data_IF_878579523950
#
_entry.id   IF_878579523950
#
_cell.length_a   1.000
_cell.length_b   1.000
_cell.length_c   1.000
_cell.angle_alpha   90.00
_cell.angle_beta   90.00
_cell.angle_gamma   90.00
#
_symmetry.space_group_name_H-M   'P 1'
#
loop_
_entity.id
_entity.type
_entity.pdbx_description
1 polymer ?
#
# COMPACT_ATOMS: atom_id res chain seq x y z
N UNK A 1 -34.29 27.62 -23.69
CA UNK A 1 -32.95 27.39 -23.32
C UNK A 1 -32.45 27.47 -22.63
N UNK A 2 -32.76 27.26 -21.39
CA UNK A 2 -32.63 27.56 -19.70
C UNK A 2 -31.70 26.59 -19.53
N UNK A 3 -30.21 26.88 -18.84
CA UNK A 3 -29.38 25.94 -18.29
C UNK A 3 -28.47 25.32 -18.37
N UNK A 4 -28.00 25.64 -19.94
CA UNK A 4 -26.31 25.23 -20.59
C UNK A 4 -25.44 25.40 -20.35
N UNK A 5 -25.39 26.52 -19.54
CA UNK A 5 -24.15 27.68 -19.29
C UNK A 5 -23.67 27.05 -17.60
N UNK A 6 -24.76 26.93 -17.06
CA UNK A 6 -24.42 26.57 -15.87
C UNK A 6 -24.04 24.96 -15.45
N UNK A 7 -24.78 23.95 -16.45
CA UNK A 7 -24.07 22.62 -16.75
C UNK A 7 -22.78 22.62 -17.39
N UNK A 8 -21.92 23.71 -18.24
CA UNK A 8 -20.86 23.78 -18.49
C UNK A 8 -19.54 23.87 -17.66
N UNK A 9 -20.78 24.83 -16.91
CA UNK A 9 -19.61 25.47 -15.51
C UNK A 9 -19.19 24.25 -14.39
N UNK A 10 -20.43 22.94 -14.18
CA UNK A 10 -20.51 22.35 -13.61
C UNK A 10 -19.63 20.98 -13.47
N UNK A 11 -19.73 20.73 -14.95
CA UNK A 11 -18.48 19.83 -15.71
C UNK A 11 -17.43 20.63 -15.58
N UNK A 12 -17.10 21.42 -15.65
CA UNK A 12 -15.87 22.46 -15.70
C UNK A 12 -14.83 22.73 -14.11
N UNK A 13 -15.85 22.67 -13.25
CA UNK A 13 -15.66 22.31 -11.62
C UNK A 13 -15.26 21.33 -11.49
N UNK A 14 -16.31 20.08 -11.91
CA UNK A 14 -15.99 18.33 -11.54
C UNK A 14 -15.23 18.43 -12.82
N UNK A 15 -14.28 18.67 -13.46
CA UNK A 15 -13.39 18.49 -14.01
C UNK A 15 -12.26 18.76 -13.55
N UNK A 16 -12.04 20.34 -12.98
CA UNK A 16 -10.97 21.09 -12.29
C UNK A 16 -10.64 20.28 -10.82
N UNK A 17 -11.47 19.83 -10.13
CA UNK A 17 -11.20 19.63 -8.64
C UNK A 17 -11.56 17.59 -9.10
N UNK A 18 -11.85 17.33 -10.40
CA UNK A 18 -11.47 16.04 -10.57
C UNK A 18 -10.49 15.58 -11.37
N UNK A 19 -9.81 16.66 -11.11
CA UNK A 19 -8.01 16.80 -11.57
C UNK A 19 -7.43 16.02 -10.60
N UNK A 20 -8.16 15.78 -9.39
CA UNK A 20 -7.31 14.35 -8.37
C UNK A 20 -8.39 13.36 -8.99
N UNK A 21 -8.83 13.37 -9.60
CA UNK A 21 -9.56 11.55 -9.94
C UNK A 21 -8.70 10.48 -10.43
N UNK A 22 -7.58 10.23 -10.53
CA UNK A 22 -6.86 9.47 -10.71
C UNK A 22 -5.60 8.99 -9.99
N UNK A 23 -6.24 8.19 -8.49
CA UNK A 23 -5.57 7.18 -7.69
C UNK A 23 -4.64 8.10 -6.54
N UNK A 24 -3.66 7.57 -5.75
CA UNK A 24 -2.85 8.11 -5.15
C UNK A 24 -1.66 7.68 -5.95
N UNK A 25 -1.11 8.25 -6.16
CA UNK A 25 0.09 8.29 -6.94
C UNK A 25 1.55 7.87 -6.06
N UNK A 26 1.87 6.81 -5.55
CA UNK A 26 2.46 6.06 -4.18
C UNK A 26 3.44 5.30 -4.79
N UNK A 27 5.07 5.45 -3.90
CA UNK A 27 5.85 4.66 -4.82
C UNK A 27 6.41 3.63 -3.47
N UNK A 28 7.42 2.52 -3.31
CA UNK A 28 7.94 1.95 -2.60
C UNK A 28 9.15 2.99 -2.29
N UNK A 29 9.45 3.23 -1.08
CA UNK A 29 10.91 3.92 -0.99
C UNK A 29 12.40 3.10 -1.32
N UNK A 30 12.60 3.50 -2.63
CA UNK A 30 14.04 2.87 -3.02
C UNK A 30 15.11 4.14 -2.68
N UNK A 31 16.68 3.75 -2.65
CA UNK A 31 17.39 4.57 -2.88
C UNK A 31 18.93 4.79 -3.57
N UNK A 32 19.12 5.63 -3.88
CA UNK A 32 20.09 5.98 -4.91
C UNK A 32 21.86 6.43 -4.04
N UNK A 33 22.97 6.27 -3.86
CA UNK A 33 24.29 6.61 -3.35
C UNK A 33 24.46 7.45 -5.03
N UNK A 34 25.28 8.90 -4.85
CA UNK A 34 25.96 9.54 -5.86
C UNK A 34 27.67 9.06 -5.40
N UNK A 35 28.39 8.28 -6.95
CA UNK A 35 29.50 8.56 -6.60
C UNK A 35 30.19 9.66 -6.17
N UNK A 36 30.31 10.45 -6.38
CA UNK A 36 30.67 12.47 -6.10
C UNK A 36 30.19 12.48 -4.78
N UNK A 37 29.71 12.02 -3.74
CA UNK A 37 28.94 12.93 -2.66
C UNK A 37 29.59 11.79 -1.94
N UNK A 38 30.39 12.03 -1.07
CA UNK A 38 31.05 11.08 0.40
C UNK A 38 29.86 11.02 1.33
N UNK A 39 29.25 11.53 1.60
CA UNK A 39 28.34 10.82 2.45
C UNK A 39 26.60 10.91 2.33
N UNK A 40 26.38 9.14 2.15
CA UNK A 40 24.66 9.35 2.53
C UNK A 40 24.25 8.98 1.09
N UNK A 41 22.90 8.15 1.25
CA UNK A 41 22.02 8.06 0.81
C UNK A 41 20.92 8.60 -0.09
N UNK A 42 20.26 9.13 -0.89
CA UNK A 42 19.28 9.87 -1.34
C UNK A 42 18.15 9.02 -1.52
N UNK A 43 17.06 9.38 -1.30
CA UNK A 43 15.87 8.72 -0.80
C UNK A 43 15.50 8.94 -3.07
N UNK A 44 14.39 7.96 -3.73
CA UNK A 44 14.21 7.97 -4.87
C UNK A 44 13.09 6.94 -4.72
N UNK A 45 12.30 7.33 -6.09
CA UNK A 45 11.28 6.87 -6.46
C UNK A 45 11.45 6.02 -7.65
N UNK A 46 11.58 4.48 -8.06
CA UNK A 46 11.59 4.03 -9.14
C UNK A 46 10.88 4.01 -10.24
N UNK A 47 11.21 4.55 -11.05
CA UNK A 47 10.77 4.55 -12.36
C UNK A 47 11.01 4.21 -13.51
N UNK A 48 11.56 3.08 -13.29
CA UNK A 48 12.23 2.07 -14.36
C UNK A 48 11.07 1.64 -15.63
N UNK A 49 9.86 1.28 -15.00
CA UNK A 49 8.51 0.53 -15.11
C UNK A 49 7.55 1.34 -15.68
N UNK A 50 7.89 2.99 -16.13
CA UNK A 50 7.12 4.05 -16.52
C UNK A 50 8.17 4.29 -17.79
N UNK A 51 6.88 4.92 -18.81
CA UNK A 51 7.48 4.71 -20.10
C UNK A 51 8.10 6.05 -19.58
N UNK A 52 9.66 6.50 -20.30
CA UNK A 52 10.01 7.39 -20.31
C UNK A 52 9.11 9.15 -20.58
N UNK A 53 8.66 9.38 -21.39
CA UNK A 53 7.52 10.29 -22.25
C UNK A 53 6.78 10.71 -20.67
N UNK A 54 6.56 9.96 -20.36
CA UNK A 54 5.66 10.08 -18.61
C UNK A 54 6.08 9.77 -17.50
N UNK A 55 7.79 10.11 -17.35
CA UNK A 55 8.42 10.04 -16.40
C UNK A 55 8.71 11.70 -16.14
N UNK A 56 8.52 12.66 -16.71
CA UNK A 56 8.81 14.40 -16.47
C UNK A 56 7.29 14.50 -15.68
N UNK A 57 6.40 13.63 -15.65
CA UNK A 57 4.99 14.00 -14.96
C UNK A 57 5.58 14.30 -13.25
N UNK A 58 6.51 13.53 -12.92
CA UNK A 58 7.41 13.69 -11.10
C UNK A 58 8.07 14.33 -11.15
N UNK A 59 8.73 14.95 -12.12
CA UNK A 59 10.08 16.39 -12.15
C UNK A 59 9.41 17.05 -11.31
N UNK A 60 9.95 17.89 -10.19
CA UNK A 60 10.09 19.04 -9.07
C UNK A 60 8.55 18.74 -8.13
N UNK A 61 8.15 17.48 -8.26
CA UNK A 61 6.79 17.22 -7.58
C UNK A 61 7.06 17.09 -6.03
N UNK A 62 6.15 17.60 -5.30
CA UNK A 62 6.20 17.73 -3.92
C UNK A 62 5.76 16.20 -3.45
N UNK A 63 6.70 15.94 -2.28
CA UNK A 63 6.26 14.40 -2.12
C UNK A 63 6.03 14.06 -0.45
N UNK A 64 5.83 13.18 0.24
CA UNK A 64 5.42 12.95 1.69
C UNK A 64 6.64 11.73 1.86
N UNK A 65 7.07 11.29 2.48
CA UNK A 65 8.04 9.93 3.09
C UNK A 65 7.29 9.82 4.41
N UNK A 66 6.75 8.81 3.91
CA UNK A 66 6.33 8.03 5.30
C UNK A 66 7.42 7.10 6.27
N UNK A 67 7.67 7.37 7.78
CA UNK A 67 8.69 6.74 8.29
C UNK A 67 7.89 5.38 8.99
N UNK A 68 8.63 4.42 9.28
CA UNK A 68 7.77 3.45 9.97
C UNK A 68 8.44 3.81 11.20
N UNK A 69 8.66 4.78 11.86
CA UNK A 69 8.41 5.44 12.85
C UNK A 69 7.53 6.24 13.28
N UNK A 70 6.66 6.24 12.45
CA UNK A 70 5.22 7.38 12.14
C UNK A 70 5.49 8.57 11.93
N UNK A 71 6.92 9.02 11.86
CA UNK A 71 7.22 10.39 11.15
C UNK A 71 6.77 10.36 9.89
N UNK A 72 6.31 11.88 9.28
CA UNK A 72 6.67 12.57 8.37
C UNK A 72 7.54 13.48 7.92
N UNK A 73 8.03 13.36 6.71
CA UNK A 73 8.66 14.14 5.78
C UNK A 73 8.51 14.85 5.05
N UNK A 74 8.34 15.79 4.21
CA UNK A 74 8.04 16.69 3.38
C UNK A 74 9.20 16.81 2.29
N UNK A 75 9.74 16.29 0.70
CA UNK A 75 10.34 16.73 0.03
C UNK A 75 10.49 16.96 -1.07
N UNK A 76 10.62 17.03 -1.87
CA UNK A 76 10.44 17.63 -3.63
C UNK A 76 11.51 16.26 -4.47
N UNK A 77 10.67 16.08 -5.56
CA UNK A 77 11.60 15.41 -6.25
C UNK A 77 12.56 16.42 -7.35
N UNK A 78 13.43 15.86 -7.72
CA UNK A 78 14.62 16.10 -8.64
C UNK A 78 13.91 16.16 -10.08
N UNK A 79 14.46 17.24 -10.90
CA UNK A 79 13.90 17.29 -12.32
C UNK A 79 14.46 16.11 -13.10
N UNK A 80 15.18 15.33 -12.91
CA UNK A 80 16.27 14.38 -13.73
C UNK A 80 16.04 12.99 -13.46
N UNK A 81 15.84 12.46 -14.44
CA UNK A 81 16.30 10.86 -13.92
C UNK A 81 18.22 10.45 -13.53
N UNK A 82 17.94 9.62 -13.07
CA UNK A 82 19.63 9.16 -12.69
C UNK A 82 19.74 7.37 -12.84
N UNK A 83 20.65 6.85 -13.07
CA UNK A 83 20.78 5.49 -13.51
C UNK A 83 21.22 4.73 -12.48
N UNK A 84 20.97 3.56 -11.55
CA UNK A 84 21.18 3.26 -10.82
C UNK A 84 21.72 1.83 -11.91
N UNK A 85 23.29 1.54 -11.53
CA UNK A 85 23.52 -0.10 -12.93
C UNK A 85 23.69 -1.12 -10.91
N UNK A 86 23.41 -2.62 -11.57
CA UNK A 86 23.43 -3.07 -10.34
C UNK A 86 23.29 -4.59 -10.85
N UNK A 87 24.58 -5.08 -10.84
CA UNK A 87 25.10 -6.75 -10.80
C UNK A 87 24.20 -7.83 -9.87
N UNK A 88 23.53 -8.60 -10.53
CA UNK A 88 22.97 -9.98 -10.04
C UNK A 88 22.74 -11.13 -11.03
N UNK A 89 22.63 -12.19 -10.56
CA UNK A 89 22.41 -13.60 -11.01
C UNK A 89 21.16 -13.69 -11.43
N UNK A 90 20.81 -14.41 -12.15
CA UNK A 90 19.39 -14.77 -12.87
C UNK A 90 18.55 -15.86 -11.56
N UNK A 91 17.98 -15.83 -11.46
CA UNK A 91 17.26 -16.98 -10.85
C UNK A 91 17.03 -18.31 -11.09
N UNK A 92 17.26 -18.43 -12.41
CA UNK A 92 17.67 -19.98 -13.28
C UNK A 92 18.99 -19.79 -13.53
N UNK A 93 20.01 -19.19 -12.95
CA UNK A 93 21.93 -19.99 -13.31
C UNK A 93 22.57 -18.88 -13.03
N UNK A 94 24.13 -18.94 -13.03
CA UNK A 94 25.45 -17.83 -12.59
C UNK A 94 25.34 -16.72 -13.71
N UNK A 95 24.35 -16.51 -14.40
CA UNK A 95 24.65 -15.50 -15.18
C UNK A 95 24.55 -13.95 -15.15
N UNK A 96 25.91 -13.36 -15.13
CA UNK A 96 25.59 -12.09 -14.67
C UNK A 96 24.50 -11.26 -15.39
N UNK A 97 23.50 -10.48 -14.76
CA UNK A 97 23.03 -9.55 -15.40
C UNK A 97 23.46 -8.08 -14.70
N UNK A 98 23.19 -6.89 -15.81
CA UNK A 98 23.58 -5.90 -15.33
C UNK A 98 21.79 -5.46 -15.81
N UNK A 99 21.42 -4.94 -14.28
CA UNK A 99 20.30 -4.05 -14.32
C UNK A 99 20.38 -2.58 -14.40
N UNK A 100 19.66 -2.08 -15.26
CA UNK A 100 19.62 -0.89 -14.74
C UNK A 100 18.44 0.01 -14.52
N UNK A 101 18.53 0.70 -13.40
CA UNK A 101 17.06 1.04 -12.71
C UNK A 101 17.03 2.90 -12.76
N UNK A 102 15.81 3.16 -13.43
CA UNK A 102 15.29 4.38 -13.75
C UNK A 102 14.91 5.17 -11.96
N UNK A 103 15.71 6.26 -11.87
CA UNK A 103 15.81 6.67 -10.71
C UNK A 103 15.90 8.39 -10.31
N UNK A 104 14.47 8.44 -9.38
CA UNK A 104 14.09 10.34 -9.75
C UNK A 104 14.32 10.28 -8.06
N UNK A 105 15.48 10.61 -7.69
CA UNK A 105 15.76 11.16 -6.64
C UNK A 105 14.92 12.22 -5.59
N UNK A 106 15.40 12.90 -4.48
CA UNK A 106 14.49 13.63 -3.64
C UNK A 106 15.75 14.76 -3.49
N UNK A 107 15.21 15.70 -2.83
CA UNK A 107 16.03 17.03 -3.28
C UNK A 107 16.65 17.48 -2.17
N UNK A 108 16.07 17.20 -1.03
CA UNK A 108 16.72 17.46 0.42
C UNK A 108 18.38 16.50 0.54
N UNK A 109 18.96 16.44 1.50
CA UNK A 109 20.19 15.75 2.09
C UNK A 109 19.64 14.34 2.04
N UNK A 110 20.97 13.78 2.25
CA UNK A 110 21.00 12.33 2.29
C UNK A 110 20.51 12.06 3.94
N UNK A 111 20.15 10.91 3.50
CA UNK A 111 19.66 9.34 4.36
C UNK A 111 20.64 9.18 5.26
N UNK A 112 20.50 8.87 6.26
CA UNK A 112 21.86 8.17 7.21
C UNK A 112 20.81 6.75 7.69
N UNK A 113 19.80 6.29 7.70
CA UNK A 113 19.23 5.53 8.03
C UNK A 113 18.33 5.19 7.09
N UNK A 114 17.29 3.76 6.88
CA UNK A 114 16.22 3.47 5.98
C UNK A 114 14.81 2.84 6.85
N UNK A 115 14.11 3.94 7.24
CA UNK A 115 12.92 3.37 7.89
C UNK A 115 11.84 4.00 7.36
N UNK A 116 11.83 3.76 6.36
CA UNK A 116 11.17 4.47 5.18
C UNK A 116 9.97 3.44 4.84
N UNK A 117 8.72 3.67 4.57
CA UNK A 117 7.44 2.84 3.95
C UNK A 117 7.51 2.96 2.62
N UNK A 118 6.77 4.31 2.22
CA UNK A 118 6.47 4.81 0.68
C UNK A 118 6.69 6.22 0.70
N UNK A 119 6.90 6.40 -0.67
CA UNK A 119 6.58 8.29 -0.63
C UNK A 119 5.25 8.46 -1.37
N UNK A 120 4.34 9.07 -1.37
CA UNK A 120 3.49 10.12 -1.63
C UNK A 120 3.87 10.80 -2.71
N UNK A 121 3.39 10.83 -3.99
CA UNK A 121 3.71 12.12 -4.81
C UNK A 121 2.44 12.98 -5.23
N UNK A 122 3.17 14.17 -4.68
CA UNK A 122 1.42 15.09 -5.23
C UNK A 122 1.28 16.19 -3.64
N UNK A 123 0.31 16.88 -3.66
CA UNK A 123 -0.06 17.82 -2.40
C UNK A 123 -1.31 16.45 -1.89
N UNK A 124 -0.43 16.13 -1.11
CA UNK A 124 -1.91 15.36 0.35
C UNK A 124 -2.10 16.57 0.90
N UNK A 125 -3.77 16.71 2.01
CA UNK A 125 -3.20 16.91 3.36
C UNK A 125 -3.26 15.30 4.29
N UNK A 126 -1.92 14.85 4.52
CA UNK A 126 -1.91 14.42 5.34
C UNK A 126 -2.48 14.76 7.05
N UNK A 127 -3.26 14.00 7.40
CA UNK A 127 -4.01 14.35 8.83
C UNK A 127 -3.57 13.43 9.98
N UNK A 128 -3.25 12.35 9.38
CA UNK A 128 -3.19 11.11 10.62
C UNK A 128 -1.72 10.06 9.72
N UNK A 129 -0.13 9.71 10.50
CA UNK A 129 0.24 8.67 10.65
C UNK A 129 0.23 8.12 12.06
N UNK A 130 -0.19 6.62 12.74
CA UNK A 130 -0.24 5.84 13.61
C UNK A 130 0.44 4.73 13.14
N UNK A 131 1.41 4.03 13.81
CA UNK A 131 1.71 3.19 13.65
C UNK A 131 0.59 2.26 14.67
N UNK A 132 -0.21 0.63 14.31
CA UNK A 132 -0.98 0.37 14.72
C UNK A 132 -0.17 -1.04 15.97
N UNK A 133 -0.32 -0.84 16.88
CA UNK A 133 0.09 -2.30 17.92
C UNK A 133 -0.51 -3.15 18.26
N UNK A 134 -0.49 -4.40 18.07
CA UNK A 134 -1.24 -5.52 18.43
C UNK A 134 -1.48 -6.37 19.43
N UNK A 135 -2.66 -6.75 20.08
CA UNK A 135 -2.68 -7.87 21.03
C UNK A 135 -3.26 -9.32 20.34
N UNK A 136 -3.10 -9.51 21.24
CA UNK A 136 -3.73 -11.72 21.96
C UNK A 136 -5.56 -11.04 21.52
N UNK A 137 -6.19 -11.88 20.97
CA UNK A 137 -7.48 -11.44 21.13
C UNK A 137 -8.00 -12.67 22.13
N UNK A 138 -9.00 -12.07 23.29
CA UNK A 138 -9.30 -12.56 24.47
C UNK A 138 -10.45 -13.96 23.44
N UNK A 139 -10.59 -14.66 24.52
CA UNK A 139 -11.51 -16.24 24.03
C UNK A 139 -12.58 -15.16 23.80
N UNK A 140 -13.54 -14.46 24.69
CA UNK A 140 -14.86 -13.68 23.99
C UNK A 140 -14.25 -13.13 23.00
N UNK A 141 -13.41 -12.41 22.27
CA UNK A 141 -13.26 -11.36 21.15
C UNK A 141 -13.13 -12.83 19.85
N UNK A 142 -12.59 -13.79 20.04
CA UNK A 142 -11.87 -14.67 19.54
C UNK A 142 -13.42 -15.26 18.94
N UNK A 143 -14.49 -15.98 19.94
CA UNK A 143 -15.69 -16.24 20.06
C UNK A 143 -16.83 -15.27 19.02
N UNK A 144 -16.70 -14.01 19.22
CA UNK A 144 -17.32 -13.22 18.27
C UNK A 144 -17.15 -12.87 16.91
N UNK A 145 -15.26 -12.71 16.81
CA UNK A 145 -15.47 -13.15 15.30
C UNK A 145 -15.95 -14.21 14.97
N UNK A 146 -15.65 -15.40 15.12
CA UNK A 146 -16.13 -16.91 14.71
C UNK A 146 -17.44 -16.89 14.24
N UNK A 147 -18.55 -16.10 15.47
CA UNK A 147 -20.16 -15.99 15.05
C UNK A 147 -19.88 -15.07 13.75
N UNK A 148 -19.23 -13.79 13.65
CA UNK A 148 -19.36 -12.81 12.78
C UNK A 148 -18.99 -13.60 11.09
N UNK A 149 -18.17 -14.37 11.29
CA UNK A 149 -17.45 -15.67 9.95
C UNK A 149 -18.68 -16.63 9.62
N UNK A 150 -19.20 -16.72 10.06
CA UNK A 150 -20.20 -17.99 10.27
C UNK A 150 -21.14 -17.50 9.65
N UNK A 151 -21.41 -15.92 10.15
CA UNK A 151 -23.45 -15.70 9.58
C UNK A 151 -22.60 -15.22 8.44
N UNK A 152 -21.40 -14.30 7.51
CA UNK A 152 -21.25 -14.05 6.34
C UNK A 152 -20.66 -15.61 5.02
N UNK A 153 -20.42 -16.78 5.49
CA UNK A 153 -20.39 -17.85 5.02
C UNK A 153 -22.37 -17.68 4.39
N UNK A 154 -23.34 -17.94 5.23
CA UNK A 154 -24.78 -17.47 5.09
C UNK A 154 -25.26 -16.54 4.19
N UNK A 155 -25.08 -15.62 4.18
CA UNK A 155 -25.36 -14.68 3.61
C UNK A 155 -25.23 -14.12 2.25
N UNK A 156 -24.10 -14.00 2.11
CA UNK A 156 -22.98 -13.65 1.47
C UNK A 156 -22.07 -14.63 0.64
N UNK A 157 -22.82 -15.24 -0.66
CA UNK A 157 -22.01 -16.74 -1.66
C UNK A 157 -21.65 -16.02 -3.25
N UNK A 158 -21.95 -14.39 -2.88
CA UNK A 158 -21.02 -14.19 -4.49
C UNK A 158 -19.30 -12.78 -3.90
N UNK A 159 -18.93 -12.92 -2.53
CA UNK A 159 -18.14 -12.31 -2.20
C UNK A 159 -16.87 -12.18 -2.43
N UNK A 160 -15.76 -11.51 -2.75
CA UNK A 160 -14.56 -10.88 -2.70
C UNK A 160 -13.56 -11.79 -1.78
N UNK A 161 -14.32 -12.64 -1.20
CA UNK A 161 -13.32 -13.46 -0.19
C UNK A 161 -13.77 -14.55 -0.27
N UNK A 162 -12.88 -15.89 -0.37
CA UNK A 162 -13.49 -17.00 -0.40
C UNK A 162 -14.34 -17.82 0.49
N UNK A 163 -15.11 -18.27 0.35
CA UNK A 163 -15.75 -19.30 1.73
C UNK A 163 -14.50 -20.33 2.57
N UNK A 164 -14.21 -20.91 1.56
CA UNK A 164 -12.51 -21.49 2.06
C UNK A 164 -11.43 -21.20 3.24
N UNK A 165 -11.77 -19.38 2.83
CA UNK A 165 -10.61 -18.88 3.69
C UNK A 165 -11.67 -18.48 4.92
N UNK A 166 -13.07 -17.81 4.77
CA UNK A 166 -13.76 -17.49 5.79
C UNK A 166 -14.12 -19.35 6.37
N UNK A 167 -13.94 -20.50 6.22
CA UNK A 167 -14.12 -21.54 7.03
C UNK A 167 -12.64 -21.86 7.67
N UNK A 168 -11.51 -21.55 6.90
CA UNK A 168 -10.27 -21.61 7.25
C UNK A 168 -10.13 -20.95 8.64
N UNK A 169 -10.14 -19.78 8.39
CA UNK A 169 -9.89 -18.78 9.79
C UNK A 169 -10.65 -19.65 11.08
N UNK A 170 -12.20 -19.35 10.59
CA UNK A 170 -12.83 -20.27 11.53
C UNK A 170 -12.39 -20.92 12.17
N UNK A 171 -11.74 -22.18 11.30
CA UNK A 171 -11.11 -23.26 11.93
C UNK A 171 -10.33 -23.25 12.90
N UNK A 172 -9.30 -22.54 12.55
CA UNK A 172 -7.97 -21.50 12.83
C UNK A 172 -7.89 -20.64 13.48
N UNK A 173 -8.89 -20.18 14.01
CA UNK A 173 -8.86 -18.75 14.97
C UNK A 173 -7.81 -18.52 16.12
N UNK A 174 -6.93 -19.13 16.18
CA UNK A 174 -6.33 -19.46 17.78
C UNK A 174 -4.96 -18.00 17.91
N UNK A 175 -4.69 -17.81 16.56
CA UNK A 175 -3.39 -16.73 16.92
C UNK A 175 -4.61 -15.01 16.19
N UNK A 176 -5.42 -14.98 16.34
CA UNK A 176 -6.54 -14.03 16.27
C UNK A 176 -5.93 -12.55 16.83
N UNK A 177 -5.09 -11.90 16.43
CA UNK A 177 -4.38 -10.31 17.14
C UNK A 177 -5.96 -9.10 16.48
N UNK A 178 -5.61 -8.36 17.69
CA UNK A 178 -6.79 -7.25 17.84
C UNK A 178 -5.57 -5.50 17.93
N UNK A 179 -5.84 -4.70 17.40
CA UNK A 179 -5.20 -3.30 16.80
C UNK A 179 -6.13 -2.90 18.33
N UNK A 180 -4.65 -2.58 19.31
CA UNK A 180 -4.68 -2.45 20.98
C UNK A 180 -5.93 -0.97 20.89
N UNK A 181 -5.75 -0.32 19.80
CA UNK A 181 -6.35 1.07 19.90
C UNK A 181 -7.74 1.45 18.86
N UNK A 182 -7.80 -0.15 18.34
CA UNK A 182 -9.14 -0.48 17.63
C UNK A 182 -9.58 -1.46 17.08
N UNK A 183 -11.15 -2.30 18.03
CA UNK A 183 -11.20 -3.68 18.42
C UNK A 183 -11.85 -3.68 17.10
N UNK A 184 -12.00 -3.48 16.46
CA UNK A 184 -12.82 -3.40 14.77
C UNK A 184 -11.89 -3.94 13.68
N UNK A 185 -10.56 -3.35 13.99
CA UNK A 185 -9.05 -4.09 13.54
C UNK A 185 -8.28 -5.28 13.76
N UNK A 186 -8.64 -6.82 13.46
CA UNK A 186 -8.25 -7.76 13.81
C UNK A 186 -7.20 -8.33 12.41
N UNK A 187 -5.79 -9.12 12.87
CA UNK A 187 -5.33 -9.66 12.05
C UNK A 187 -4.90 -10.62 12.24
N UNK A 188 -5.61 -11.72 11.60
CA UNK A 188 -5.23 -13.59 12.07
C UNK A 188 -3.79 -13.61 10.98
N UNK A 189 -2.92 -14.79 11.50
CA UNK A 189 -1.44 -14.98 11.06
C UNK A 189 -1.28 -13.78 10.05
N UNK A 190 -1.07 -12.95 10.52
CA UNK A 190 -0.49 -11.61 10.29
C UNK A 190 -0.69 -11.47 8.39
N UNK A 191 -2.10 -12.02 8.06
CA UNK A 191 -2.49 -12.09 6.52
C UNK A 191 -3.75 -11.80 6.71
N UNK A 192 -4.46 -12.29 7.38
CA UNK A 192 -5.58 -12.38 7.07
C UNK A 192 -6.32 -11.05 7.72
N UNK A 193 -6.84 -9.79 7.05
CA UNK A 193 -7.87 -8.53 7.99
C UNK A 193 -9.29 -8.32 8.19
N UNK A 194 -10.00 -8.62 9.49
CA UNK A 194 -10.35 -8.46 9.75
C UNK A 194 -10.73 -6.92 9.96
N UNK A 195 -12.21 -6.32 9.73
CA UNK A 195 -12.70 -4.80 9.91
C UNK A 195 -13.65 -5.18 10.13
N UNK A 196 -14.42 -4.60 11.52
CA UNK A 196 -15.98 -4.89 12.06
C UNK A 196 -16.23 -6.38 11.84
N UNK A 197 -15.41 -7.37 12.26
CA UNK A 197 -15.66 -8.83 12.54
C UNK A 197 -16.02 -9.27 10.90
N UNK A 198 -15.88 -8.46 10.04
CA UNK A 198 -16.05 -8.90 8.63
C UNK A 198 -14.28 -8.82 7.73
N UNK A 199 -14.20 -10.80 7.22
CA UNK A 199 -12.92 -10.91 6.96
C UNK A 199 -13.01 -9.82 5.23
N UNK A 200 -12.11 -8.83 4.99
CA UNK A 200 -12.05 -8.38 4.10
C UNK A 200 -10.41 -8.61 3.27
N UNK A 201 -9.65 -8.95 3.99
CA UNK A 201 -8.33 -8.95 3.36
C UNK A 201 -8.24 -10.74 3.44
N UNK A 202 -7.64 -11.02 2.61
CA UNK A 202 -7.12 -12.87 2.55
C UNK A 202 -5.68 -12.99 1.74
N UNK A 203 -4.36 -13.45 2.37
CA UNK A 203 -3.20 -14.16 1.55
C UNK A 203 -3.51 -16.13 1.52
N UNK A 204 -3.45 -16.15 0.12
CA UNK A 204 -4.19 -17.88 -0.13
C UNK A 204 -2.95 -19.01 0.58
N UNK A 205 -2.02 -18.28 1.05
CA UNK A 205 -1.09 -19.82 1.58
C UNK A 205 -0.79 -19.62 3.03
N UNK A 206 -1.79 -18.74 3.65
CA UNK A 206 -0.62 -18.34 5.16
C UNK A 206 0.82 -17.90 5.15
N UNK A 207 0.98 -17.35 6.08
CA UNK A 207 2.24 -17.01 6.18
C UNK A 207 2.70 -17.74 7.32
N UNK A 208 4.03 -18.79 6.78
CA UNK A 208 4.72 -18.95 7.43
C UNK A 208 5.94 -18.54 7.52
N UNK A 209 6.16 -17.15 7.73
CA UNK A 209 7.67 -16.88 8.00
C UNK A 209 7.74 -15.99 9.33
N UNK A 210 8.78 -15.83 10.27
CA UNK A 210 8.76 -15.04 11.57
C UNK A 210 9.38 -13.87 11.56
N UNK A 211 8.28 -12.90 10.30
CA UNK A 211 8.73 -11.98 10.09
C UNK A 211 7.58 -10.53 10.55
N UNK A 212 8.28 -9.02 11.25
CA UNK A 212 7.17 -8.54 11.97
C UNK A 212 6.56 -7.71 10.89
N UNK A 213 5.50 -7.97 10.03
CA UNK A 213 4.61 -7.14 9.96
C UNK A 213 4.22 -6.37 10.01
N UNK A 214 4.29 -4.81 9.71
CA UNK A 214 4.05 -3.54 10.37
C UNK A 214 2.87 -2.88 9.91
N UNK A 215 1.75 -3.06 10.59
CA UNK A 215 0.81 -2.31 10.48
C UNK A 215 0.64 -0.85 11.08
N UNK A 216 -0.06 0.20 9.95
CA UNK A 216 -0.13 1.63 10.00
C UNK A 216 -1.08 2.37 9.95
N UNK A 217 -2.47 3.58 10.17
CA UNK A 217 -2.93 3.92 10.05
C UNK A 217 -2.92 5.00 9.22
N UNK A 218 -3.26 5.18 8.27
CA UNK A 218 -3.03 6.85 7.49
C UNK A 218 -4.24 7.32 7.06
N UNK A 219 -4.85 8.74 7.62
CA UNK A 219 -5.47 9.53 7.26
C UNK A 219 -5.22 10.06 6.39
N UNK A 220 -5.40 10.62 4.98
CA UNK A 220 -5.15 11.09 3.65
C UNK A 220 -6.54 11.93 2.68
N UNK A 221 -6.32 13.18 2.59
CA UNK A 221 -7.84 13.72 2.02
C UNK A 221 -9.31 13.35 2.76
N UNK A 222 -9.53 13.12 3.45
CA UNK A 222 -10.27 12.71 4.57
C UNK A 222 -10.77 10.82 4.37
N UNK A 223 -9.92 10.49 3.89
CA UNK A 223 -9.81 8.93 3.54
C UNK A 223 -9.34 8.27 4.44
N UNK A 224 -9.36 6.85 5.27
CA UNK A 224 -8.51 6.22 5.85
C UNK A 224 -8.50 4.98 4.78
N UNK A 225 -7.00 5.13 5.51
CA UNK A 225 -6.01 3.89 5.32
C UNK A 225 -5.61 2.73 6.23
N UNK A 226 -5.69 1.78 6.01
CA UNK A 226 -4.31 0.70 6.30
C UNK A 226 -3.22 0.63 5.83
N UNK A 227 -2.05 0.79 6.00
CA UNK A 227 -0.74 0.56 5.24
C UNK A 227 0.05 -0.75 6.09
N UNK A 228 0.12 -1.60 5.33
CA UNK A 228 0.59 -3.06 5.51
C UNK A 228 2.13 -3.49 4.74
N UNK A 229 2.56 -3.73 5.30
CA UNK A 229 4.16 -4.31 4.74
C UNK A 229 3.29 -6.04 4.52
N UNK A 230 4.09 -6.22 3.36
CA UNK A 230 3.45 -7.79 3.38
C UNK A 230 3.41 -8.37 1.89
N UNK A 231 2.41 -9.27 1.21
CA UNK A 231 2.74 -9.45 -0.14
C UNK A 231 1.17 -9.22 -0.69
N UNK A 232 0.67 -8.01 -1.59
CA UNK A 232 -0.64 -7.96 -2.00
C UNK A 232 -1.14 -9.32 -2.67
N UNK A 233 -2.43 -9.63 -2.51
CA UNK A 233 -3.20 -10.19 -4.04
C UNK A 233 -3.94 -9.06 -4.43
N UNK A 234 -4.38 -9.22 -5.63
CA UNK A 234 -4.89 -8.57 -6.50
C UNK A 234 -6.02 -9.69 -7.19
N UNK A 235 -7.08 -9.30 -6.49
CA UNK A 235 -8.14 -10.10 -6.52
C UNK A 235 -8.99 -9.79 -8.08
N UNK A 236 -8.60 -10.95 -9.26
CA UNK A 236 -9.16 -10.27 -10.81
C UNK A 236 -10.37 -10.99 -10.41
N UNK A 237 -11.33 -10.53 -10.83
CA UNK A 237 -13.37 -11.09 -10.48
C UNK A 237 -13.07 -11.41 -11.68
N UNK A 238 -12.75 -11.70 -12.65
CA UNK A 238 -12.88 -12.80 -14.20
C UNK A 238 -11.80 -13.63 -14.02
N UNK A 239 -10.88 -13.69 -13.14
CA UNK A 239 -10.20 -15.39 -13.43
C UNK A 239 -9.96 -16.31 -12.17
N UNK A 240 -10.87 -15.48 -11.18
CA UNK A 240 -10.91 -16.10 -9.57
C UNK A 240 -9.23 -16.68 -9.54
N UNK A 241 -8.30 -15.63 -9.69
CA UNK A 241 -6.72 -15.87 -9.74
C UNK A 241 -6.44 -14.66 -8.48
N UNK A 242 -5.51 -14.72 -8.02
CA UNK A 242 -4.49 -13.64 -6.82
C UNK A 242 -3.26 -13.86 -7.81
N UNK A 243 -2.94 -13.08 -8.58
CA UNK A 243 -1.28 -12.28 -8.79
C UNK A 243 -0.60 -12.23 -7.69
N UNK A 244 0.16 -13.23 -7.49
CA UNK A 244 0.99 -12.78 -6.01
C UNK A 244 1.91 -11.35 -6.53
N UNK A 245 2.22 -10.48 -6.10
CA UNK A 245 3.21 -9.18 -6.12
C UNK A 245 4.24 -9.51 -5.00
N UNK A 246 5.15 -8.63 -5.38
CA UNK A 246 6.22 -8.44 -4.46
C UNK A 246 6.09 -8.11 -3.10
N UNK A 247 6.68 -8.30 -2.09
CA UNK A 247 6.66 -8.24 -0.88
C UNK A 247 7.43 -6.53 -0.64
N UNK A 248 5.86 -5.88 0.10
CA UNK A 248 6.64 -4.26 0.25
C UNK A 248 4.92 -3.87 1.07
N UNK A 249 5.17 -2.64 0.67
CA UNK A 249 3.95 -1.73 1.91
C UNK A 249 2.60 -1.15 0.79
N UNK A 250 1.48 -1.91 1.28
CA UNK A 250 0.10 -1.63 0.46
C UNK A 250 -0.53 -0.65 1.09
N UNK A 251 -1.54 -0.31 0.24
CA UNK A 251 -2.16 1.26 0.53
C UNK A 251 -3.27 0.07 0.51
N UNK A 252 -4.46 0.17 1.24
CA UNK A 252 -5.48 -0.18 1.83
C UNK A 252 -6.83 0.73 1.99
N UNK A 253 -7.16 1.03 1.13
CA UNK A 253 -8.27 2.59 1.23
C UNK A 253 -9.47 1.66 1.86
N UNK A 254 -10.12 2.27 3.02
CA UNK A 254 -10.65 1.84 4.05
C UNK A 254 -12.34 2.82 3.80
N UNK A 255 -13.54 2.42 3.24
CA UNK A 255 -14.57 2.88 3.39
C UNK A 255 -15.34 2.09 4.29
N UNK A 256 -16.71 2.83 4.82
CA UNK A 256 -17.37 1.72 6.11
C UNK A 256 -17.27 0.58 6.91
N UNK A 257 -15.88 0.45 7.42
CA UNK A 257 -15.35 -0.46 7.71
C UNK A 257 -14.72 -2.07 6.94
N UNK A 258 -14.97 -1.28 5.58
CA UNK A 258 -14.44 -2.36 4.43
C UNK A 258 -13.52 -1.95 3.70
N UNK A 259 -13.08 -2.70 2.66
CA UNK A 259 -11.42 -2.65 1.93
C UNK A 259 -12.24 -2.00 0.83
N UNK A 260 -12.75 -1.05 0.40
CA UNK A 260 -12.85 -0.47 -0.93
C UNK A 260 -11.97 -0.69 -1.89
N UNK A 261 -10.69 -0.69 -1.58
CA UNK A 261 -9.63 -0.97 -3.35
C UNK A 261 -8.20 -0.70 -2.37
N UNK A 262 -7.78 -1.82 -2.76
CA UNK A 262 -6.10 -2.31 -2.95
C UNK A 262 -5.21 -1.06 -3.60
N UNK A 263 -4.44 -0.28 -3.28
CA UNK A 263 -4.00 0.54 -4.36
C UNK A 263 -2.37 -0.09 -4.23
N UNK A 264 -1.77 -0.11 -5.45
CA UNK A 264 -0.60 -0.62 -5.98
C UNK A 264 0.21 0.38 -5.95
N UNK A 265 1.86 0.28 -5.45
CA UNK A 265 2.64 1.39 -6.26
C UNK A 265 3.30 1.46 -7.38
N UNK A 266 3.25 2.63 -7.81
CA UNK A 266 3.42 3.10 -9.44
C UNK A 266 4.39 1.90 -9.77
N UNK A 267 6.01 1.54 -9.03
CA UNK A 267 6.96 0.82 -10.23
C UNK A 267 6.31 -0.81 -9.53
N UNK A 268 5.37 -1.35 -8.87
CA UNK A 268 4.56 -2.26 -9.51
C UNK A 268 3.76 -2.87 -10.50
N UNK A 269 3.60 -2.39 -11.19
CA UNK A 269 2.11 -2.41 -12.33
C UNK A 269 3.36 -2.77 -13.73
N UNK A 270 2.99 -3.92 -13.70
CA UNK A 270 3.55 -4.57 -14.46
C UNK A 270 4.24 -6.24 -14.11
#
# INVERSE_FOLDING_TARGET
MKNSKIQFLFIFFISVFASSAFGIDYFWLDTIKFSDKKNGYYRSINVSKIPLKKQEKYFNKPIYVLGGNGKITMDRLMDKVYYREEGGYDDEGPIAKIFIDELIPTQKSPIIENREMIILVGNYNIEKLKKLTLREASPVEKKKYIVSLKKQKKTYPKQQVSLKAIEYVTKNINELKIVKQDDRIAIWRDSRILINKKLVYVNEYGLGSNRDYSFYYLTLNGSEFLVYYGRSYIYHKKIIRARKTQEGYYLMELKNGAIKKVHLPIQSLY
#
